data_IF_708589325487
#
_entry.id   IF_708589325487
#
_cell.length_a   1.000
_cell.length_b   1.000
_cell.length_c   1.000
_cell.angle_alpha   90.00
_cell.angle_beta   90.00
_cell.angle_gamma   90.00
#
_symmetry.space_group_name_H-M   'P 1'
#
loop_
_entity.id
_entity.type
_entity.pdbx_description
1 polymer ?
#
# COMPACT_ATOMS: atom_id res chain seq x y z
N UNK A 1 6.47 23.36 -3.01
CA UNK A 1 6.22 22.08 -3.14
C UNK A 1 7.30 21.56 -2.75
N UNK A 2 6.29 20.21 -1.40
CA UNK A 2 7.67 19.68 -0.81
C UNK A 2 8.81 18.73 -1.40
N UNK A 3 9.68 18.93 -1.40
CA UNK A 3 10.87 17.82 -2.02
C UNK A 3 10.62 16.80 -1.70
N UNK A 4 11.44 16.12 -2.56
CA UNK A 4 11.25 14.47 -2.78
C UNK A 4 11.85 13.61 -1.68
N UNK A 5 12.69 14.89 -0.69
CA UNK A 5 13.42 14.61 0.44
C UNK A 5 12.26 14.44 1.49
N UNK A 6 11.63 15.18 1.61
CA UNK A 6 10.49 15.30 2.74
C UNK A 6 9.29 14.03 2.75
N UNK A 7 8.72 13.38 1.37
CA UNK A 7 8.04 12.75 1.14
C UNK A 7 8.23 10.97 1.65
N UNK A 8 9.46 10.74 1.42
CA UNK A 8 10.37 9.29 2.13
C UNK A 8 10.57 9.69 3.17
N UNK A 9 11.00 10.58 3.63
CA UNK A 9 11.43 11.14 5.25
C UNK A 9 10.08 11.08 6.45
N UNK A 10 9.01 11.49 5.62
CA UNK A 10 7.55 11.42 6.08
C UNK A 10 7.23 10.16 6.31
N UNK A 11 7.39 9.35 5.20
CA UNK A 11 6.46 8.08 5.25
C UNK A 11 7.53 7.20 6.57
N UNK A 12 9.02 7.29 6.13
CA UNK A 12 9.53 7.19 7.15
C UNK A 12 9.39 7.13 8.79
N UNK A 13 9.45 7.94 9.09
CA UNK A 13 8.86 8.90 10.56
C UNK A 13 8.31 8.51 10.86
N UNK A 14 6.59 8.55 10.26
CA UNK A 14 4.94 8.57 10.08
C UNK A 14 5.45 6.99 10.50
N UNK A 15 5.45 6.02 9.78
CA UNK A 15 6.12 4.48 10.40
C UNK A 15 6.60 3.98 11.42
N UNK A 16 7.47 4.69 11.43
CA UNK A 16 8.81 4.82 12.64
C UNK A 16 7.60 4.98 13.91
N UNK A 17 6.96 6.39 14.18
CA UNK A 17 6.00 6.64 15.16
C UNK A 17 4.74 5.45 15.78
N UNK A 18 4.41 5.38 14.17
CA UNK A 18 3.22 3.75 14.21
C UNK A 18 4.12 3.08 14.52
N UNK A 19 5.33 2.34 14.46
CA UNK A 19 5.54 1.44 15.26
C UNK A 19 6.61 1.03 16.58
N UNK A 20 6.26 2.09 16.93
CA UNK A 20 7.05 2.07 18.45
C UNK A 20 6.07 2.12 19.09
N UNK A 21 4.82 3.13 18.85
CA UNK A 21 3.70 3.05 19.98
C UNK A 21 3.06 1.28 19.63
N UNK A 22 3.26 0.93 18.84
CA UNK A 22 2.20 -0.05 18.26
C UNK A 22 3.19 -1.74 18.92
N UNK A 23 4.51 -1.58 19.37
CA UNK A 23 5.42 -2.10 19.76
C UNK A 23 5.41 -2.07 21.36
N UNK A 24 5.34 -0.74 21.76
CA UNK A 24 5.02 -0.55 23.50
C UNK A 24 3.90 -1.22 23.52
N UNK A 25 2.94 -0.92 22.82
CA UNK A 25 1.51 -1.46 23.28
C UNK A 25 1.46 -3.31 23.33
N UNK A 26 2.09 -4.24 22.15
CA UNK A 26 2.38 -5.26 22.30
C UNK A 26 3.33 -5.51 23.81
N UNK A 27 4.42 -5.10 23.33
CA UNK A 27 5.40 -5.76 24.82
C UNK A 27 3.99 -5.32 26.19
N UNK A 28 3.56 -4.11 26.42
CA UNK A 28 2.94 -3.82 27.55
C UNK A 28 1.56 -4.82 27.71
N UNK A 29 0.69 -5.40 27.06
CA UNK A 29 -0.36 -5.99 27.18
C UNK A 29 0.05 -7.48 27.20
N UNK A 30 1.37 -8.02 26.78
CA UNK A 30 1.57 -9.31 26.75
C UNK A 30 2.43 -9.71 28.29
N UNK A 31 2.94 -8.31 28.77
CA UNK A 31 3.36 -8.49 29.97
C UNK A 31 1.89 -8.63 31.11
N UNK A 32 0.92 -7.63 31.00
CA UNK A 32 0.03 -7.45 31.77
C UNK A 32 -0.78 -8.87 31.88
N UNK A 33 -1.41 -8.97 30.65
CA UNK A 33 -2.76 -9.86 30.05
C UNK A 33 -1.52 -11.79 30.26
N UNK A 34 -0.01 -11.73 30.31
CA UNK A 34 0.24 -13.12 29.81
C UNK A 34 0.13 -13.61 28.23
N UNK A 35 -0.17 -12.43 27.65
CA UNK A 35 -0.91 -13.05 26.42
C UNK A 35 0.92 -13.00 25.52
N UNK A 36 0.77 -14.18 24.36
CA UNK A 36 1.89 -14.03 23.70
C UNK A 36 1.92 -13.16 22.91
N UNK A 37 3.45 -12.96 22.77
CA UNK A 37 3.40 -10.70 21.38
C UNK A 37 3.48 -11.42 20.38
N UNK A 38 2.74 -11.79 19.82
CA UNK A 38 2.48 -11.92 18.30
C UNK A 38 0.81 -11.78 18.42
N UNK A 39 -0.10 -11.57 19.73
CA UNK A 39 -1.76 -11.18 19.30
C UNK A 39 -1.66 -9.90 18.43
N UNK A 40 -0.77 -9.00 18.34
CA UNK A 40 -0.89 -7.75 17.85
C UNK A 40 -0.59 -7.49 16.21
N UNK A 41 -1.51 -8.20 15.11
CA UNK A 41 -1.08 -7.82 13.71
C UNK A 41 -0.92 -7.14 13.50
N UNK A 42 -0.92 -6.13 14.05
CA UNK A 42 -0.41 -4.54 12.87
C UNK A 42 0.78 -4.53 12.86
N UNK A 43 1.67 -4.72 13.60
CA UNK A 43 3.16 -4.73 12.82
C UNK A 43 4.04 -6.38 13.42
N UNK A 44 4.67 -6.39 12.15
CA UNK A 44 6.03 -7.49 12.03
C UNK A 44 6.71 -7.38 13.56
N UNK A 45 7.05 -8.99 14.02
CA UNK A 45 8.09 -9.34 14.99
C UNK A 45 9.32 -9.95 14.43
N UNK A 46 9.09 -10.60 12.90
CA UNK A 46 10.10 -11.11 11.77
C UNK A 46 10.76 -9.83 11.66
N UNK A 47 12.37 -10.02 11.68
CA UNK A 47 13.18 -9.05 11.10
C UNK A 47 12.93 -8.96 9.74
N UNK A 48 12.71 -9.56 8.55
CA UNK A 48 12.39 -9.44 7.57
C UNK A 48 10.95 -8.68 7.37
N UNK A 49 9.89 -9.14 7.98
CA UNK A 49 8.78 -8.97 7.46
C UNK A 49 8.59 -6.94 8.43
N UNK A 50 9.65 -6.88 9.57
CA UNK A 50 9.48 -5.36 9.65
C UNK A 50 10.27 -4.23 8.64
N UNK A 51 11.68 -4.96 8.01
CA UNK A 51 12.21 -4.04 7.08
C UNK A 51 11.60 -4.19 5.75
N UNK A 52 10.63 -5.12 5.53
CA UNK A 52 9.54 -5.11 4.82
C UNK A 52 8.84 -4.19 4.85
N UNK A 53 7.87 -4.16 5.87
CA UNK A 53 7.11 -2.91 6.14
C UNK A 53 7.81 -1.62 5.97
N UNK A 54 8.99 -1.40 6.26
CA UNK A 54 9.63 0.04 6.41
C UNK A 54 10.22 0.12 4.82
N UNK A 55 10.41 -0.72 3.92
CA UNK A 55 10.41 -0.20 2.59
C UNK A 55 8.89 0.12 1.86
N UNK A 56 8.28 -0.90 2.30
CA UNK A 56 6.61 -0.56 1.90
C UNK A 56 6.23 1.13 1.96
N UNK A 57 6.15 1.26 3.37
CA UNK A 57 5.95 2.84 3.82
C UNK A 57 6.77 3.28 3.34
N UNK A 58 8.26 3.60 3.12
CA UNK A 58 8.69 4.54 2.41
C UNK A 58 8.09 4.18 0.73
N UNK A 59 8.15 3.44 -0.09
CA UNK A 59 7.64 3.36 -1.59
C UNK A 59 5.89 3.90 -1.02
N UNK A 60 5.39 3.51 -0.72
CA UNK A 60 4.01 4.58 -0.87
C UNK A 60 3.84 5.95 -0.20
N UNK A 61 5.06 5.94 0.55
CA UNK A 61 5.10 8.12 0.43
C UNK A 61 5.79 8.43 -0.49
N UNK A 62 6.18 7.68 -0.95
CA UNK A 62 6.62 8.41 -2.74
C UNK A 62 6.27 8.14 -3.78
N UNK A 63 4.92 6.91 -3.45
CA UNK A 63 4.49 6.40 -5.10
C UNK A 63 3.10 7.91 -5.65
N UNK A 64 2.77 8.34 -4.97
CA UNK A 64 1.93 9.14 -5.43
C UNK A 64 1.81 10.32 -6.34
N UNK A 65 3.57 10.41 -6.48
CA UNK A 65 4.36 11.72 -7.53
C UNK A 65 4.64 10.80 -8.67
N UNK A 66 4.06 9.95 -9.09
CA UNK A 66 4.32 9.20 -10.11
C UNK A 66 3.78 9.50 -11.31
N UNK A 67 2.67 10.43 -11.35
CA UNK A 67 2.03 10.80 -12.10
C UNK A 67 2.89 12.14 -12.45
N UNK A 68 3.66 12.92 -11.67
CA UNK A 68 4.25 14.20 -12.17
C UNK A 68 5.76 14.15 -12.06
N UNK A 69 6.29 15.08 -12.62
CA UNK A 69 8.17 14.52 -13.20
C UNK A 69 8.40 14.60 -11.94
N UNK A 70 9.10 13.73 -12.01
CA UNK A 70 9.71 13.61 -10.14
C UNK A 70 10.95 13.05 -10.03
N UNK A 71 11.50 12.70 -9.11
CA UNK A 71 12.90 11.94 -8.34
C UNK A 71 12.11 10.36 -8.26
N UNK A 72 10.40 10.44 -7.71
CA UNK A 72 9.78 9.24 -7.18
C UNK A 72 9.20 8.42 -8.45
N UNK A 73 9.17 9.34 -9.81
CA UNK A 73 8.62 8.84 -11.24
C UNK A 73 10.17 8.17 -11.87
N UNK A 74 11.14 9.03 -11.65
CA UNK A 74 12.17 8.09 -12.11
C UNK A 74 12.62 6.53 -11.79
N UNK A 75 12.55 6.57 -9.97
CA UNK A 75 12.82 5.76 -9.26
C UNK A 75 12.14 4.42 -9.74
N UNK A 76 10.47 4.68 -9.86
CA UNK A 76 9.28 3.84 -9.99
C UNK A 76 9.40 2.98 -11.40
N UNK A 77 9.36 4.30 -12.02
CA UNK A 77 9.49 3.30 -13.95
C UNK A 77 10.89 2.94 -14.55
N UNK A 78 12.31 3.20 -13.60
CA UNK A 78 13.45 2.38 -13.38
C UNK A 78 13.19 0.84 -13.27
N UNK A 79 12.93 1.02 -11.95
CA UNK A 79 12.25 -0.69 -11.32
C UNK A 79 11.57 -1.39 -12.26
N UNK A 80 10.19 -0.61 -12.79
CA UNK A 80 9.46 -1.23 -13.87
C UNK A 80 9.85 -1.40 -14.67
N UNK A 81 11.03 -0.58 -15.76
CA UNK A 81 11.74 -1.45 -16.66
C UNK A 81 12.50 -2.26 -16.25
N UNK A 82 13.36 -2.43 -15.31
CA UNK A 82 14.11 -3.29 -15.16
C UNK A 82 13.18 -5.05 -14.84
N UNK A 83 12.40 -5.20 -14.11
CA UNK A 83 11.04 -5.79 -13.94
C UNK A 83 10.53 -6.13 -15.47
N UNK A 84 10.45 -5.32 -16.30
CA UNK A 84 9.55 -5.63 -17.70
C UNK A 84 10.57 -6.16 -18.31
N UNK A 85 11.61 -5.68 -18.41
CA UNK A 85 13.16 -6.44 -19.12
C UNK A 85 13.12 -7.63 -18.62
N UNK A 86 13.33 -7.74 -17.53
CA UNK A 86 13.85 -9.72 -16.93
C UNK A 86 12.56 -10.56 -17.41
N UNK A 87 11.27 -9.73 -17.67
CA UNK A 87 10.15 -10.59 -17.59
C UNK A 87 9.86 -10.83 -19.00
N UNK A 88 10.66 -10.18 -20.13
CA UNK A 88 11.03 -10.78 -21.49
C UNK A 88 11.97 -11.53 -21.80
N UNK A 89 13.22 -11.00 -20.88
CA UNK A 89 14.59 -11.09 -21.43
C UNK A 89 14.75 -12.64 -21.07
N UNK A 90 14.55 -12.56 -19.75
CA UNK A 90 15.18 -13.84 -18.70
C UNK A 90 14.21 -14.66 -18.71
N UNK A 91 12.56 -14.52 -18.72
CA UNK A 91 11.99 -15.24 -18.33
C UNK A 91 11.00 -15.71 -19.18
N UNK A 92 10.93 -15.14 -20.35
CA UNK A 92 10.14 -14.88 -21.39
C UNK A 92 8.39 -14.91 -21.47
N UNK A 93 8.33 -14.29 -20.02
CA UNK A 93 6.70 -14.22 -19.88
C UNK A 93 6.21 -13.12 -20.56
N UNK A 94 6.06 -13.07 -21.85
CA UNK A 94 5.69 -11.54 -22.30
C UNK A 94 4.04 -11.25 -21.78
N UNK A 95 3.25 -12.58 -21.56
CA UNK A 95 1.60 -11.94 -21.19
C UNK A 95 1.94 -10.77 -19.81
N UNK A 96 2.52 -11.44 -18.78
CA UNK A 96 2.73 -10.69 -17.56
C UNK A 96 4.09 -9.20 -17.90
N UNK A 97 4.81 -9.39 -18.76
CA UNK A 97 5.31 -8.22 -18.98
C UNK A 97 4.40 -6.94 -19.94
N UNK A 98 3.71 -7.18 -20.97
CA UNK A 98 2.27 -6.39 -21.29
C UNK A 98 1.55 -6.20 -20.29
N UNK A 99 1.25 -7.11 -19.36
CA UNK A 99 -0.09 -6.60 -18.34
C UNK A 99 0.35 -5.34 -17.17
N UNK A 100 2.27 -5.77 -16.84
CA UNK A 100 3.33 -5.13 -15.86
C UNK A 100 3.06 -3.33 -16.70
N UNK A 101 4.03 -3.43 -18.18
CA UNK A 101 3.38 -2.21 -18.72
C UNK A 101 2.41 -1.70 -19.24
N UNK A 102 1.13 -2.32 -19.26
CA UNK A 102 0.07 -1.51 -18.95
C UNK A 102 -0.22 -0.98 -17.97
N UNK A 103 -0.84 -1.49 -16.94
CA UNK A 103 -0.99 -0.85 -15.43
C UNK A 103 0.25 0.38 -15.05
N UNK A 104 1.54 -0.25 -15.64
CA UNK A 104 2.58 0.82 -15.44
C UNK A 104 2.30 2.33 -16.07
N UNK A 105 1.39 2.22 -17.32
CA UNK A 105 1.04 3.36 -17.87
C UNK A 105 0.15 4.13 -17.37
N UNK A 106 -1.04 3.52 -16.29
CA UNK A 106 -1.88 4.43 -15.51
C UNK A 106 -1.81 5.75 -14.66
N UNK A 107 -0.94 5.69 -14.34
CA UNK A 107 -0.67 6.87 -13.30
C UNK A 107 -0.09 8.45 -14.43
N UNK A 108 0.34 8.00 -15.91
CA UNK A 108 0.71 9.33 -16.75
C UNK A 108 -0.56 9.29 -17.51
N UNK A 109 -1.03 8.26 -17.58
CA UNK A 109 -2.75 8.43 -18.63
C UNK A 109 -3.46 9.78 -17.64
N UNK A 110 -3.41 9.85 -16.27
CA UNK A 110 -3.88 10.74 -15.18
C UNK A 110 -3.99 12.49 -15.20
N UNK A 111 -4.82 13.07 -14.72
CA UNK A 111 -4.30 14.54 -14.90
C UNK A 111 -3.16 14.75 -13.98
N UNK A 112 -2.11 15.51 -14.02
CA UNK A 112 -1.47 16.16 -12.91
C UNK A 112 -2.37 16.37 -11.75
N UNK A 113 -1.63 15.79 -10.62
CA UNK A 113 -2.07 15.20 -9.44
C UNK A 113 -3.56 14.42 -9.28
N UNK A 114 -3.80 13.51 -9.92
CA UNK A 114 -5.13 13.11 -10.69
C UNK A 114 -5.63 11.92 -9.47
N UNK A 115 -5.77 10.65 -9.73
CA UNK A 115 -6.60 9.84 -8.70
C UNK A 115 -5.15 9.21 -7.59
N UNK A 116 -4.28 9.43 -8.05
CA UNK A 116 -3.17 9.03 -7.75
C UNK A 116 -2.73 10.28 -6.46
N UNK A 117 -3.49 11.27 -6.33
CA UNK A 117 -3.31 11.78 -5.07
C UNK A 117 -5.13 12.24 -4.29
N UNK A 118 -5.53 10.41 -4.51
CA UNK A 118 -6.85 10.65 -4.07
C UNK A 118 -6.56 9.95 -2.88
N UNK A 119 -7.69 10.24 -1.63
CA UNK A 119 -7.74 10.03 -0.08
C UNK A 119 -8.38 8.08 -0.55
N UNK A 120 -9.18 7.79 -2.18
CA UNK A 120 -9.23 6.35 -1.85
C UNK A 120 -8.46 5.52 -2.14
N UNK A 121 -7.50 6.15 -3.14
CA UNK A 121 -6.16 5.65 -3.67
C UNK A 121 -5.15 5.25 -2.31
N UNK A 122 -5.13 5.76 -1.75
CA UNK A 122 -4.61 5.77 0.08
C UNK A 122 -4.91 4.61 0.22
N UNK A 123 -6.54 3.99 0.21
CA UNK A 123 -6.70 2.78 1.13
C UNK A 123 -6.90 1.50 -0.36
N UNK A 124 -7.21 1.85 -1.56
CA UNK A 124 -7.29 0.93 -2.61
C UNK A 124 -6.02 0.37 -2.94
N UNK A 125 -5.13 1.45 -3.00
CA UNK A 125 -3.61 0.63 -3.12
C UNK A 125 -2.96 -0.10 -2.46
N UNK A 126 -2.95 0.20 -1.06
CA UNK A 126 -2.55 -0.21 -0.03
C UNK A 126 -3.38 -2.20 0.01
N UNK A 127 -4.64 -2.08 -0.28
CA UNK A 127 -5.49 -3.26 -0.09
C UNK A 127 -5.16 -4.40 -1.23
N UNK A 128 -4.33 -4.19 -2.11
CA UNK A 128 -3.31 -5.29 -2.51
C UNK A 128 -2.93 -6.38 -1.88
N UNK A 129 -1.88 -5.80 -0.81
CA UNK A 129 -1.47 -6.72 0.08
C UNK A 129 -2.60 -7.45 1.15
N UNK A 130 -3.74 -7.08 0.66
CA UNK A 130 -4.96 -8.03 1.69
C UNK A 130 -5.21 -9.04 0.61
N UNK A 131 -5.56 -8.37 -0.61
CA UNK A 131 -6.53 -9.44 -1.94
C UNK A 131 -5.60 -10.32 -2.33
N UNK A 132 -4.42 -10.06 -2.57
CA UNK A 132 -3.17 -10.62 -3.37
C UNK A 132 -2.58 -12.55 -3.05
N UNK A 133 -2.55 -12.17 -1.37
CA UNK A 133 -2.63 -13.33 -0.45
C UNK A 133 -3.88 -14.35 -0.55
N UNK A 134 -4.82 -13.66 -0.67
CA UNK A 134 -6.72 -14.44 -0.53
C UNK A 134 -6.32 -14.66 -1.90
N UNK A 135 -5.97 -14.37 -3.31
CA UNK A 135 -6.18 -14.69 -4.17
C UNK A 135 -5.11 -15.92 -4.47
N UNK A 136 -3.85 -15.69 -4.01
CA UNK A 136 -2.64 -16.81 -4.17
C UNK A 136 -3.41 -18.55 -3.00
N UNK A 137 -3.68 -18.19 -1.85
CA UNK A 137 -3.96 -19.35 -1.09
C UNK A 137 -5.17 -19.62 -1.37
N UNK A 138 -6.50 -18.89 -1.23
CA UNK A 138 -7.31 -19.70 -1.68
C UNK A 138 -7.59 -20.83 -2.61
N UNK A 139 -8.25 -21.89 -1.96
CA UNK A 139 -7.82 -23.05 -2.61
C UNK A 139 -8.97 -23.62 -3.65
N UNK A 140 -10.35 -22.77 -3.75
CA UNK A 140 -11.19 -23.14 -4.28
C UNK A 140 -11.90 -22.57 -5.36
N UNK A 141 -10.70 -21.56 -6.26
CA UNK A 141 -11.04 -20.66 -7.16
C UNK A 141 -11.53 -21.62 -8.41
N UNK A 142 -10.42 -22.83 -8.54
CA UNK A 142 -10.69 -23.71 -9.42
C UNK A 142 -11.88 -24.71 -9.65
N UNK A 143 -13.24 -24.09 -8.68
CA UNK A 143 -14.60 -25.06 -8.25
C UNK A 143 -15.69 -24.39 -9.37
N UNK A 144 -15.33 -23.82 -10.13
CA UNK A 144 -15.68 -23.03 -11.20
C UNK A 144 -16.83 -21.55 -10.54
N UNK A 145 -17.10 -20.81 -11.44
CA UNK A 145 -17.77 -19.40 -11.52
C UNK A 145 -19.13 -19.81 -10.80
N UNK A 146 -19.36 -19.37 -9.24
CA UNK A 146 -20.12 -19.58 -8.33
C UNK A 146 -20.78 -18.24 -8.64
N UNK A 147 -22.17 -18.28 -8.20
CA UNK A 147 -22.55 -16.34 -8.38
C UNK A 147 -22.20 -15.81 -7.10
N UNK A 148 -21.78 -14.75 -7.05
CA UNK A 148 -21.13 -14.00 -6.44
C UNK A 148 -21.39 -13.64 -4.99
N UNK A 149 -22.77 -13.92 -4.59
CA UNK A 149 -23.15 -14.53 -2.66
C UNK A 149 -22.45 -15.72 -2.52
N UNK A 150 -22.06 -16.44 -3.40
CA UNK A 150 -21.68 -18.15 -3.24
C UNK A 150 -20.24 -17.85 -2.94
N UNK A 151 -19.92 -17.22 -4.01
CA UNK A 151 -18.42 -16.85 -3.67
C UNK A 151 -17.85 -15.74 -2.30
N UNK A 152 -18.61 -15.13 -2.24
CA UNK A 152 -18.49 -14.69 -0.80
C UNK A 152 -18.73 -15.39 0.52
N UNK A 153 -20.08 -16.32 0.38
CA UNK A 153 -20.08 -16.93 1.75
C UNK A 153 -18.97 -17.87 1.80
N UNK A 154 -18.25 -18.63 0.58
CA UNK A 154 -17.20 -19.68 0.66
C UNK A 154 -15.72 -18.90 0.71
N UNK A 155 -15.48 -17.57 0.85
CA UNK A 155 -14.24 -17.18 1.12
C UNK A 155 -14.30 -16.68 2.66
N UNK A 156 -15.68 -16.27 3.32
CA UNK A 156 -16.17 -15.62 4.74
C UNK A 156 -15.94 -16.92 5.45
N UNK A 157 -15.90 -18.36 5.12
CA UNK A 157 -16.21 -19.52 5.79
C UNK A 157 -14.79 -20.38 5.83
N UNK A 158 -14.06 -19.81 4.67
CA UNK A 158 -12.22 -20.42 4.91
C UNK A 158 -11.75 -20.26 6.14
N UNK A 159 -11.65 -21.27 6.97
CA UNK A 159 -10.88 -21.02 7.75
C UNK A 159 -8.91 -20.27 8.08
N UNK A 160 -8.81 -20.65 6.93
CA UNK A 160 -7.52 -19.65 6.60
C UNK A 160 -7.48 -18.43 6.26
N UNK A 161 -8.84 -18.08 6.18
CA UNK A 161 -8.57 -16.78 5.87
C UNK A 161 -8.49 -15.38 6.83
N UNK A 162 -8.38 -15.83 8.22
CA UNK A 162 -8.12 -14.84 9.43
C UNK A 162 -6.60 -14.62 9.07
N UNK A 163 -5.99 -15.78 9.37
CA UNK A 163 -4.62 -16.06 9.19
C UNK A 163 -4.03 -15.15 8.05
N UNK A 164 -4.48 -15.57 6.64
CA UNK A 164 -3.83 -14.69 5.37
C UNK A 164 -4.14 -13.54 5.41
N UNK A 165 -5.35 -13.00 6.17
CA UNK A 165 -5.64 -11.31 6.44
C UNK A 165 -4.67 -10.92 7.82
N UNK A 166 -4.31 -11.83 8.69
CA UNK A 166 -3.35 -11.24 9.57
C UNK A 166 -1.68 -10.68 8.95
N UNK A 167 -1.88 -11.65 7.36
CA UNK A 167 -0.18 -11.74 7.47
C UNK A 167 -0.20 -10.57 6.15
N UNK A 168 -1.42 -10.13 5.45
CA UNK A 168 -1.13 -9.12 4.79
C UNK A 168 -1.72 -7.83 5.64
N UNK A 169 -1.97 -7.37 6.65
CA UNK A 169 -2.61 -6.50 7.33
C UNK A 169 -1.28 -5.27 8.10
N UNK A 170 -0.22 -6.30 8.47
CA UNK A 170 1.30 -5.55 8.68
C UNK A 170 1.33 -4.89 7.47
N UNK A 171 1.64 -5.39 6.12
CA UNK A 171 1.89 -4.64 4.71
C UNK A 171 1.02 -3.37 4.42
N UNK A 172 -0.51 -3.74 4.65
CA UNK A 172 -1.37 -3.12 4.41
C UNK A 172 -1.69 -1.71 5.25
N UNK A 173 -1.32 -1.80 6.43
CA UNK A 173 -0.57 -0.66 7.51
C UNK A 173 0.47 0.40 7.03
N UNK A 174 1.60 -0.38 6.50
CA UNK A 174 2.71 0.27 6.56
C UNK A 174 2.32 0.70 5.17
N UNK A 175 1.52 0.18 4.16
CA UNK A 175 1.66 1.32 2.77
C UNK A 175 0.67 2.31 3.18
N UNK A 176 -0.52 1.56 3.66
CA UNK A 176 -1.70 2.98 4.10
C UNK A 176 -0.99 4.16 4.80
N UNK A 177 0.06 3.69 5.68
CA UNK A 177 0.43 5.22 6.61
C UNK A 177 1.70 5.81 5.55
N UNK A 178 2.68 5.23 5.01
CA UNK A 178 3.53 5.83 3.94
C UNK A 178 2.43 6.84 2.94
N UNK A 179 1.14 6.32 2.51
CA UNK A 179 0.63 7.17 1.43
C UNK A 179 -0.23 8.14 2.45
N UNK A 180 -0.42 7.74 3.65
CA UNK A 180 -1.13 8.74 4.26
C UNK A 180 -0.52 10.14 4.45
N UNK A 181 1.09 9.79 5.03
CA UNK A 181 1.70 10.88 5.03
C UNK A 181 2.37 11.66 3.91
N UNK A 182 1.62 10.92 2.95
CA UNK A 182 2.12 11.82 1.46
C UNK A 182 1.04 12.54 1.28
N UNK A 183 -0.27 12.05 1.07
CA UNK A 183 -1.49 13.30 1.55
C UNK A 183 -1.50 14.45 2.34
N UNK A 184 -0.67 13.71 3.88
CA UNK A 184 -0.64 15.05 4.64
C UNK A 184 0.18 15.98 4.99
N UNK A 185 1.32 15.81 3.91
CA UNK A 185 2.46 16.45 3.40
C UNK A 185 2.04 17.70 2.41
N UNK A 186 1.28 16.79 1.49
CA UNK A 186 0.69 17.67 0.34
C UNK A 186 -0.48 18.64 0.98
N UNK A 187 -0.89 18.26 2.19
CA UNK A 187 -1.89 18.71 2.66
C UNK A 187 -3.26 19.01 2.35
N UNK A 188 -3.15 17.86 1.53
CA UNK A 188 -4.71 17.36 1.19
C UNK A 188 -5.70 15.90 2.11
N UNK A 189 -4.67 15.35 3.34
CA UNK A 189 -5.56 14.57 4.30
C UNK A 189 -6.54 15.00 4.94
N UNK A 190 -5.92 16.25 5.21
CA UNK A 190 -7.28 16.92 6.37
C UNK A 190 -8.04 18.01 6.02
N UNK A 191 -7.50 18.48 4.75
CA UNK A 191 -8.19 19.63 4.00
C UNK A 191 -10.01 18.85 3.43
N UNK A 192 -10.83 19.72 3.81
CA UNK A 192 -12.32 19.68 3.26
C UNK A 192 -12.27 20.06 2.03
N UNK A 193 -13.18 19.49 1.17
CA UNK A 193 -13.64 19.95 -0.25
C UNK A 193 -14.34 21.26 -0.50
N UNK A 194 -15.39 21.50 0.40
CA UNK A 194 -15.38 23.25 1.07
C UNK A 194 -13.73 24.22 1.13
N UNK A 195 -12.89 23.86 1.87
CA UNK A 195 -12.32 24.41 2.02
C UNK A 195 -10.59 24.26 0.70
N UNK A 196 -10.76 24.20 0.06
CA UNK A 196 -10.16 23.62 -1.12
C UNK A 196 -10.96 24.70 -2.12
N UNK A 197 -11.97 24.50 -2.37
CA UNK A 197 -12.85 25.33 -3.08
C UNK A 197 -13.03 26.76 -2.81
N UNK A 198 -13.15 27.19 -1.17
CA UNK A 198 -12.71 28.30 -1.27
C UNK A 198 -11.26 29.22 -1.33
N UNK A 199 -10.37 28.12 -1.09
CA UNK A 199 -9.07 28.80 -1.69
C UNK A 199 -8.89 28.66 -3.46
N UNK A 200 -9.67 28.30 -3.57
CA UNK A 200 -9.57 28.17 -5.39
C UNK A 200 -10.39 29.47 -5.69
N UNK A 201 -11.16 30.44 -5.12
CA UNK A 201 -12.18 31.26 -5.74
C UNK A 201 -11.43 32.39 -4.94
N UNK A 202 -10.64 32.34 -3.88
CA UNK A 202 -9.80 33.78 -3.36
C UNK A 202 -8.60 33.79 -4.10
N UNK A 203 -8.16 33.10 -4.81
CA UNK A 203 -7.05 33.13 -6.08
C UNK A 203 -7.09 33.44 -7.41
N UNK A 204 -8.60 33.65 -7.71
CA UNK A 204 -9.11 34.62 -8.92
C UNK A 204 -9.51 35.54 -9.04
#
# INVERSE_FOLDING_TARGET
MSMFREHWLGGLTAYSAFFVVSLITTISVSIIYGLPFDWNPTISLDPLGILGCFVIALLFGLWPDVDIKSRSQQFFYTVLFVLNASLILLLQRYLEAALLGLFAMLPILSRHRGWTHSKFTMILLPSLFLVIPIYVEYPNWATGWKKLPDLFDSLVKWEGLPDTLRGGLTFYLAGLIGYASHLHLDGILFRSRKAQQRKARTNQ
#
